data_IF_653247572888
#
_entry.id   IF_653247572888
#
_cell.length_a   1.000
_cell.length_b   1.000
_cell.length_c   1.000
_cell.angle_alpha   90.00
_cell.angle_beta   90.00
_cell.angle_gamma   90.00
#
_symmetry.space_group_name_H-M   'P 1'
#
loop_
_entity.id
_entity.type
_entity.pdbx_description
1 polymer ?
#
# COMPACT_ATOMS: atom_id res chain seq x y z
N UNK A 1 -0.05 -6.14 4.43
CA UNK A 1 0.39 -7.52 3.76
C UNK A 1 1.49 -8.02 4.79
N UNK A 2 0.72 -8.57 6.22
CA UNK A 2 0.87 -9.55 7.29
C UNK A 2 0.24 -10.30 6.98
N UNK A 3 1.23 -11.33 7.61
CA UNK A 3 0.90 -13.13 7.74
C UNK A 3 1.36 -13.93 9.51
N UNK A 4 0.73 -14.70 9.78
CA UNK A 4 1.30 -15.31 11.15
C UNK A 4 2.08 -16.59 10.86
N UNK A 5 3.70 -15.81 11.86
CA UNK A 5 5.04 -17.15 11.38
C UNK A 5 4.55 -18.40 11.97
N UNK A 6 5.07 -19.36 11.58
CA UNK A 6 5.06 -20.72 11.83
C UNK A 6 5.15 -20.53 13.51
N UNK A 7 5.99 -19.85 13.90
CA UNK A 7 6.88 -19.56 15.36
C UNK A 7 7.56 -18.30 15.62
N UNK A 8 7.40 -17.23 16.44
CA UNK A 8 7.89 -16.26 16.78
C UNK A 8 6.54 -14.88 16.11
N UNK A 9 7.16 -13.73 16.25
CA UNK A 9 6.27 -12.55 15.64
C UNK A 9 6.17 -12.77 14.10
N UNK A 10 4.53 -12.30 13.77
CA UNK A 10 4.46 -12.01 12.66
C UNK A 10 5.24 -11.47 11.71
N UNK A 11 5.43 -11.79 10.65
CA UNK A 11 5.92 -11.79 9.39
C UNK A 11 5.19 -10.46 8.36
N UNK A 12 6.23 -9.97 8.34
CA UNK A 12 5.25 -8.11 7.11
C UNK A 12 6.15 -7.99 5.93
N UNK A 13 5.34 -7.94 4.71
CA UNK A 13 5.71 -7.60 3.93
C UNK A 13 7.09 -6.36 3.54
N UNK A 14 7.76 -5.99 3.39
CA UNK A 14 9.14 -4.77 3.29
C UNK A 14 9.57 -5.30 1.82
N UNK A 15 10.07 -3.99 1.14
CA UNK A 15 10.62 -4.31 -0.05
C UNK A 15 12.03 -2.90 0.41
N UNK A 16 12.92 -3.24 -0.39
CA UNK A 16 14.15 -2.43 -0.66
C UNK A 16 14.21 -1.50 -1.92
N UNK A 17 14.29 0.13 -1.16
CA UNK A 17 14.10 0.95 -2.19
C UNK A 17 15.17 1.27 -3.38
N UNK A 18 14.34 0.99 -4.70
CA UNK A 18 15.48 1.28 -5.68
C UNK A 18 16.01 2.94 -6.04
N UNK A 19 17.41 2.90 -6.06
CA UNK A 19 18.29 4.13 -6.21
C UNK A 19 18.50 4.94 -6.41
N UNK A 20 17.18 5.57 -7.17
CA UNK A 20 17.42 7.34 -7.93
C UNK A 20 16.43 8.49 -7.21
N UNK A 21 16.12 8.23 -5.66
CA UNK A 21 15.72 9.47 -5.28
C UNK A 21 16.31 10.04 -4.11
N UNK A 22 17.00 10.83 -3.83
CA UNK A 22 17.67 11.53 -2.66
C UNK A 22 16.89 10.95 -0.79
N UNK A 23 15.89 10.41 -0.94
CA UNK A 23 15.31 10.16 0.28
C UNK A 23 15.22 8.33 1.13
N UNK A 24 16.28 8.16 1.81
CA UNK A 24 16.50 6.63 2.67
C UNK A 24 17.10 5.88 1.79
N UNK A 25 18.21 5.97 0.66
CA UNK A 25 18.25 4.94 -0.12
C UNK A 25 19.19 3.52 0.79
N UNK A 26 18.55 2.84 0.26
CA UNK A 26 19.09 1.10 0.99
C UNK A 26 17.86 1.32 2.62
N UNK A 27 16.80 1.55 2.56
CA UNK A 27 16.13 1.09 3.65
C UNK A 27 14.94 0.42 3.45
N UNK A 28 14.78 -0.34 4.06
CA UNK A 28 13.55 -1.09 3.98
C UNK A 28 11.86 -0.27 4.40
N UNK A 29 11.43 -0.55 3.14
CA UNK A 29 10.21 0.54 3.44
C UNK A 29 8.59 -0.41 3.56
N UNK A 30 7.42 0.16 3.62
CA UNK A 30 6.14 -0.48 3.45
C UNK A 30 6.16 -0.48 1.69
N UNK A 31 5.46 -1.38 0.71
CA UNK A 31 4.74 -0.94 -0.47
C UNK A 31 3.75 0.04 -0.54
N UNK A 32 4.35 1.63 -1.22
CA UNK A 32 3.36 2.73 -1.33
C UNK A 32 3.94 3.65 -2.35
N UNK A 33 3.13 4.56 -2.46
CA UNK A 33 3.49 5.21 -3.63
C UNK A 33 2.78 6.88 -2.95
N UNK A 34 2.51 7.73 -4.48
CA UNK A 34 1.84 8.46 -4.20
C UNK A 34 0.47 8.03 -4.67
N UNK A 35 -0.61 8.45 -4.50
CA UNK A 35 -2.15 8.84 -4.99
C UNK A 35 -2.08 9.14 -6.43
N UNK A 36 -2.56 8.28 -7.35
CA UNK A 36 -3.27 8.44 -8.99
C UNK A 36 -4.54 9.06 -8.52
N UNK A 37 -5.11 9.61 -9.69
CA UNK A 37 -6.94 10.50 -10.13
C UNK A 37 -7.43 8.76 -10.38
N UNK A 38 -6.99 7.36 -10.64
CA UNK A 38 -7.89 6.44 -10.64
C UNK A 38 -8.19 5.99 -9.31
N UNK A 39 -7.92 6.35 -8.20
CA UNK A 39 -7.58 6.13 -6.88
C UNK A 39 -8.84 6.48 -6.18
N UNK A 40 -9.55 7.44 -7.25
CA UNK A 40 -10.76 8.20 -6.38
C UNK A 40 -11.63 7.90 -7.23
N UNK A 41 -12.11 6.54 -8.25
CA UNK A 41 -13.07 6.83 -9.02
C UNK A 41 -13.90 5.96 -8.18
N UNK A 42 -15.39 6.12 -7.85
CA UNK A 42 -16.52 5.87 -7.92
C UNK A 42 -17.20 4.52 -7.95
N UNK A 43 -16.15 3.51 -9.23
CA UNK A 43 -16.52 2.20 -9.51
C UNK A 43 -15.75 1.75 -8.05
N UNK A 44 -15.08 2.16 -7.29
CA UNK A 44 -14.58 1.44 -6.31
C UNK A 44 -15.02 1.18 -5.57
N UNK A 45 -16.24 1.68 -5.41
CA UNK A 45 -17.58 1.86 -3.73
C UNK A 45 -18.35 0.52 -3.66
N UNK A 46 -17.86 -0.29 -5.38
CA UNK A 46 -18.74 -1.47 -5.11
C UNK A 46 -17.46 -2.75 -4.80
N UNK A 47 -16.81 -2.20 -4.36
CA UNK A 47 -15.37 -3.22 -4.02
C UNK A 47 -15.04 -3.02 -2.62
N UNK A 48 -15.29 -2.22 -1.95
CA UNK A 48 -14.78 -1.81 -0.72
C UNK A 48 -16.04 -2.00 0.15
N UNK A 49 -15.48 -2.57 1.38
CA UNK A 49 -16.62 -2.92 2.24
C UNK A 49 -16.14 -1.85 3.73
N UNK A 50 -17.53 -1.06 3.99
CA UNK A 50 -17.60 0.18 4.79
C UNK A 50 -18.11 1.51 4.57
N UNK A 51 -17.73 2.65 5.55
CA UNK A 51 -18.10 4.02 5.10
C UNK A 51 -16.50 4.80 5.78
N UNK A 52 -16.00 5.15 4.87
CA UNK A 52 -14.60 5.40 5.24
C UNK A 52 -14.08 6.92 4.84
N UNK A 53 -15.78 7.44 4.30
CA UNK A 53 -15.60 9.07 3.71
C UNK A 53 -14.40 8.86 2.17
N UNK A 54 -14.56 9.59 1.60
CA UNK A 54 -13.40 10.11 0.35
C UNK A 54 -12.34 9.68 0.44
N UNK A 55 -11.82 10.44 1.37
CA UNK A 55 -10.59 11.02 1.26
C UNK A 55 -9.36 9.72 2.19
N UNK A 56 -10.04 8.99 3.03
CA UNK A 56 -9.62 7.80 3.52
C UNK A 56 -10.37 6.07 2.53
N UNK A 57 -11.00 6.45 1.99
CA UNK A 57 -10.98 5.56 0.93
C UNK A 57 -9.73 5.77 -0.47
N UNK A 58 -10.20 6.56 -0.90
CA UNK A 58 -9.03 6.59 -1.85
C UNK A 58 -7.68 6.57 -1.72
N UNK A 59 -7.29 6.60 -0.29
CA UNK A 59 -5.72 6.47 0.01
C UNK A 59 -5.70 4.92 0.89
N UNK A 60 -6.91 4.05 0.80
CA UNK A 60 -6.60 2.98 0.97
C UNK A 60 -6.49 1.92 -0.42
N UNK A 61 -7.55 2.40 -1.47
CA UNK A 61 -7.51 1.87 -2.82
C UNK A 61 -5.69 2.54 -3.52
N UNK A 62 -5.57 3.28 -3.47
CA UNK A 62 -4.09 3.73 -3.65
C UNK A 62 -3.17 2.64 -3.01
N UNK A 63 -3.12 2.41 -1.70
CA UNK A 63 -1.89 1.78 -1.06
C UNK A 63 -2.40 0.10 -1.74
N UNK A 64 -3.64 -0.56 -1.57
CA UNK A 64 -3.54 -1.86 -2.52
C UNK A 64 -3.30 -1.37 -4.02
N UNK A 65 -3.01 -0.87 -4.68
CA UNK A 65 -2.73 -0.84 -5.84
C UNK A 65 -0.94 -0.53 -5.94
N UNK A 66 -0.36 0.28 -5.02
CA UNK A 66 0.82 0.11 -5.18
C UNK A 66 1.39 -0.84 -4.83
N UNK A 67 0.68 -1.67 -3.46
CA UNK A 67 1.28 -2.89 -3.13
C UNK A 67 1.15 -3.87 -3.72
N UNK A 68 0.45 -4.14 -4.80
CA UNK A 68 0.59 -4.71 -6.19
C UNK A 68 1.11 -4.51 -7.42
N UNK A 69 1.90 -3.23 -7.34
CA UNK A 69 2.83 -3.01 -8.61
C UNK A 69 4.27 -3.01 -7.44
N UNK A 70 4.91 -3.17 -6.36
CA UNK A 70 5.72 -3.27 -6.10
C UNK A 70 6.18 -4.27 -5.34
N UNK A 71 5.53 -5.29 -5.34
CA UNK A 71 5.61 -7.09 -4.83
C UNK A 71 5.79 -7.94 -6.11
#
# INVERSE_FOLDING_TARGET
MLRDAVSGPPEVLMVKRHYEIDFAAGALVFPGGKASADDSRAEWDEFTDGDYGPVQQDARIAAVREAYEES
#
